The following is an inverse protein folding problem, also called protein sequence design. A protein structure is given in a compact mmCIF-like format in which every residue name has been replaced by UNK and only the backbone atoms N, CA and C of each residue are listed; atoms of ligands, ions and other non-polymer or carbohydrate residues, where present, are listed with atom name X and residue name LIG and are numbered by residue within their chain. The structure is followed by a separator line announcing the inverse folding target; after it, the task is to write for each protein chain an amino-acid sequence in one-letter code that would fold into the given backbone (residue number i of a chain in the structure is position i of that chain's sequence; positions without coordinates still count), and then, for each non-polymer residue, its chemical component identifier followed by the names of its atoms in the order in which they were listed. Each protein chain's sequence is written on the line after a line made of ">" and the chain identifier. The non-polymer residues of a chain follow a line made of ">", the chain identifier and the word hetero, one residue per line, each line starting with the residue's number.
data_IF_724367989091
#
_entry.id   IF_724367989091
#
_cell.length_a   1.000
_cell.length_b   1.000
_cell.length_c   1.000
_cell.angle_alpha   90.00
_cell.angle_beta   90.00
_cell.angle_gamma   90.00
#
_symmetry.space_group_name_H-M   'P 1'
#
loop_
_entity.id
_entity.type
_entity.pdbx_description
1 polymer ?
2 non-polymer ?
3 non-polymer ?
4 non-polymer ?
5 non-polymer ?
6 water ?
#
# COMPACT_ATOMS: atom_id res chain seq x y z
N UNK A 1 -7.22 10.97 12.42
CA UNK A 1 -5.88 10.72 12.82
C UNK A 1 -5.50 9.34 12.31
N UNK A 2 -4.18 9.17 12.21
CA UNK A 2 -3.56 7.91 11.75
C UNK A 2 -3.42 6.95 12.93
N UNK A 3 -4.19 5.87 12.92
CA UNK A 3 -4.32 5.00 14.12
C UNK A 3 -3.71 3.61 13.96
N UNK A 4 -3.09 3.28 12.79
CA UNK A 4 -2.37 2.00 12.70
C UNK A 4 -1.37 2.08 11.56
N UNK A 5 -0.40 1.15 11.58
CA UNK A 5 0.28 0.74 10.35
C UNK A 5 -0.70 -0.14 9.60
N UNK A 6 -1.14 0.25 8.42
CA UNK A 6 -2.08 -0.56 7.63
C UNK A 6 -1.30 -1.59 6.82
N UNK A 7 -0.24 -1.22 6.10
CA UNK A 7 0.50 -2.24 5.36
C UNK A 7 1.90 -1.73 5.01
N UNK A 8 2.71 -2.65 4.59
CA UNK A 8 4.04 -2.39 3.99
C UNK A 8 3.93 -2.82 2.53
N UNK A 9 4.16 -1.94 1.58
CA UNK A 9 4.12 -2.22 0.15
C UNK A 9 5.46 -2.71 -0.31
N UNK A 10 5.56 -3.92 -0.80
CA UNK A 10 6.82 -4.57 -1.18
C UNK A 10 6.77 -4.91 -2.65
N UNK A 11 7.65 -4.32 -3.43
CA UNK A 11 7.69 -4.56 -4.89
C UNK A 11 8.49 -5.80 -5.20
N UNK A 12 7.99 -6.58 -6.18
CA UNK A 12 8.67 -7.83 -6.59
C UNK A 12 8.50 -8.04 -8.12
N UNK A 13 9.42 -8.81 -8.66
CA UNK A 13 9.37 -9.11 -10.11
C UNK A 13 8.31 -10.17 -10.40
N UNK A 14 8.16 -11.14 -9.50
CA UNK A 14 7.28 -12.30 -9.71
C UNK A 14 6.43 -12.45 -8.46
N UNK A 15 5.19 -12.06 -8.56
CA UNK A 15 4.28 -12.15 -7.40
C UNK A 15 4.15 -13.57 -6.91
N UNK A 16 3.91 -14.54 -7.79
CA UNK A 16 3.69 -15.91 -7.31
C UNK A 16 4.92 -16.45 -6.56
N UNK A 17 6.11 -16.15 -7.02
CA UNK A 17 7.31 -16.68 -6.38
C UNK A 17 7.50 -16.00 -5.01
N UNK A 18 7.21 -14.70 -4.98
CA UNK A 18 7.42 -13.93 -3.73
C UNK A 18 6.35 -14.32 -2.71
N UNK A 19 5.10 -14.50 -3.13
CA UNK A 19 4.03 -15.06 -2.27
C UNK A 19 4.47 -16.39 -1.66
N UNK A 20 5.03 -17.29 -2.47
CA UNK A 20 5.48 -18.61 -1.99
C UNK A 20 6.63 -18.51 -1.01
N UNK A 21 7.53 -17.57 -1.23
CA UNK A 21 8.63 -17.32 -0.28
C UNK A 21 8.11 -16.95 1.10
N UNK A 22 7.09 -16.06 1.14
CA UNK A 22 6.52 -15.62 2.44
C UNK A 22 5.74 -16.77 3.11
N UNK A 23 5.05 -17.58 2.31
CA UNK A 23 4.33 -18.75 2.86
C UNK A 23 5.28 -19.78 3.42
N UNK A 24 6.26 -20.14 2.61
CA UNK A 24 7.22 -21.21 2.96
C UNK A 24 8.11 -20.77 4.14
N UNK A 25 8.50 -19.51 4.18
CA UNK A 25 9.49 -19.10 5.21
C UNK A 25 8.82 -18.76 6.55
N UNK A 26 7.68 -18.06 6.48
CA UNK A 26 7.02 -17.50 7.68
C UNK A 26 5.63 -18.09 7.97
N UNK A 27 5.09 -18.81 7.04
CA UNK A 27 3.74 -19.39 7.15
C UNK A 27 2.67 -18.35 6.89
N UNK A 28 2.98 -17.19 6.33
CA UNK A 28 1.96 -16.18 6.02
C UNK A 28 1.17 -16.64 4.81
N UNK A 29 -0.15 -16.53 4.91
CA UNK A 29 -1.02 -16.95 3.79
C UNK A 29 -1.64 -15.75 3.08
N UNK A 30 -2.12 -15.97 1.88
CA UNK A 30 -2.77 -14.93 1.10
C UNK A 30 -4.17 -14.61 1.66
N UNK A 31 -4.38 -13.37 2.06
CA UNK A 31 -5.69 -12.85 2.51
C UNK A 31 -6.47 -12.42 1.30
N UNK A 32 -5.92 -11.77 0.28
CA UNK A 32 -6.65 -11.25 -0.88
C UNK A 32 -5.69 -11.05 -2.02
N UNK A 33 -6.18 -11.02 -3.23
CA UNK A 33 -5.41 -10.77 -4.46
C UNK A 33 -6.23 -9.92 -5.44
N UNK A 34 -5.66 -8.83 -5.90
CA UNK A 34 -6.45 -7.83 -6.71
C UNK A 34 -5.53 -7.18 -7.71
N UNK A 35 -5.99 -6.95 -8.94
CA UNK A 35 -5.29 -6.15 -9.96
C UNK A 35 -5.89 -4.77 -9.95
N UNK A 36 -5.01 -3.76 -9.96
CA UNK A 36 -5.46 -2.35 -10.03
C UNK A 36 -4.87 -1.81 -11.29
N UNK A 37 -5.68 -1.74 -12.35
CA UNK A 37 -5.18 -1.30 -13.68
C UNK A 37 -4.76 0.18 -13.64
N UNK A 38 -5.49 1.04 -12.94
CA UNK A 38 -5.12 2.48 -12.73
C UNK A 38 -3.70 2.56 -12.14
N UNK A 39 -3.44 1.85 -11.03
CA UNK A 39 -2.13 1.92 -10.32
C UNK A 39 -1.07 1.12 -11.09
N UNK A 40 -1.47 0.14 -11.92
CA UNK A 40 -0.58 -0.73 -12.73
C UNK A 40 0.06 -1.84 -11.89
N UNK A 41 -0.71 -2.43 -10.98
CA UNK A 41 -0.10 -3.48 -10.09
C UNK A 41 -1.03 -4.67 -10.02
N UNK A 42 -0.44 -5.83 -9.82
CA UNK A 42 -1.11 -7.04 -9.33
C UNK A 42 -0.63 -7.21 -7.88
N UNK A 43 -1.56 -7.26 -6.97
CA UNK A 43 -1.25 -7.23 -5.51
C UNK A 43 -1.71 -8.53 -4.83
N UNK A 44 -0.92 -9.04 -3.90
CA UNK A 44 -1.35 -10.03 -2.93
C UNK A 44 -1.16 -9.45 -1.54
N UNK A 45 -2.21 -9.42 -0.75
CA UNK A 45 -2.19 -8.95 0.66
C UNK A 45 -2.05 -10.16 1.57
N UNK A 46 -1.11 -10.16 2.50
CA UNK A 46 -0.89 -11.20 3.51
C UNK A 46 -1.19 -10.57 4.85
N UNK A 47 -2.21 -11.00 5.57
CA UNK A 47 -2.53 -10.44 6.86
C UNK A 47 -1.60 -10.96 7.95
N UNK A 48 -0.95 -10.08 8.68
CA UNK A 48 0.01 -10.45 9.72
C UNK A 48 -0.64 -10.41 11.10
N UNK A 49 -1.51 -9.40 11.35
CA UNK A 49 -2.10 -9.24 12.71
C UNK A 49 -3.30 -8.30 12.59
N UNK A 50 -4.18 -8.36 13.59
CA UNK A 50 -5.21 -7.32 13.79
C UNK A 50 -4.59 -6.22 14.64
N UNK A 51 -5.22 -5.05 14.63
CA UNK A 51 -4.75 -3.87 15.33
C UNK A 51 -5.81 -3.29 16.31
N UNK A 52 -5.29 -2.49 17.22
CA UNK A 52 -6.08 -1.96 18.40
C UNK A 52 -7.11 -0.96 17.91
N UNK A 53 -7.00 -0.34 16.74
CA UNK A 53 -8.08 0.53 16.18
C UNK A 53 -9.21 -0.23 15.47
N UNK A 54 -9.24 -1.57 15.56
CA UNK A 54 -10.21 -2.38 14.84
C UNK A 54 -9.85 -2.82 13.43
N UNK A 55 -8.69 -2.37 12.91
CA UNK A 55 -8.24 -2.77 11.60
C UNK A 55 -7.21 -3.90 11.63
N UNK A 56 -6.33 -3.90 10.64
CA UNK A 56 -5.36 -5.01 10.47
C UNK A 56 -4.11 -4.47 9.82
N UNK A 57 -3.02 -5.24 9.90
CA UNK A 57 -1.72 -4.91 9.28
C UNK A 57 -1.40 -6.01 8.29
N UNK A 58 -1.04 -5.63 7.09
CA UNK A 58 -0.75 -6.54 6.00
C UNK A 58 0.66 -6.30 5.39
N UNK A 59 1.16 -7.30 4.71
CA UNK A 59 2.21 -7.12 3.67
C UNK A 59 1.49 -7.06 2.34
N UNK A 60 1.67 -6.02 1.53
CA UNK A 60 1.09 -5.88 0.22
C UNK A 60 2.18 -6.15 -0.79
N UNK A 61 2.24 -7.35 -1.34
CA UNK A 61 3.26 -7.70 -2.38
C UNK A 61 2.75 -7.25 -3.74
N UNK A 62 3.58 -6.55 -4.47
CA UNK A 62 3.20 -5.80 -5.69
C UNK A 62 4.08 -6.18 -6.87
N UNK A 63 3.49 -6.71 -7.93
CA UNK A 63 4.16 -6.97 -9.23
C UNK A 63 3.58 -5.99 -10.24
N UNK A 64 4.42 -5.32 -11.05
CA UNK A 64 3.90 -4.38 -12.04
C UNK A 64 3.15 -5.10 -13.16
N UNK A 65 2.02 -4.52 -13.60
CA UNK A 65 1.27 -4.99 -14.81
C UNK A 65 1.91 -4.44 -16.08
N UNK A 66 2.74 -3.42 -15.97
CA UNK A 66 3.36 -2.71 -17.14
C UNK A 66 4.60 -1.98 -16.63
N UNK A 67 5.61 -1.80 -17.49
CA UNK A 67 6.88 -1.09 -17.15
C UNK A 67 6.57 0.38 -16.84
N UNK A 68 5.63 0.94 -17.59
CA UNK A 68 5.21 2.36 -17.46
C UNK A 68 4.18 2.46 -16.32
N UNK A 69 4.66 2.29 -15.08
CA UNK A 69 3.85 2.37 -13.84
C UNK A 69 4.76 2.82 -12.69
N UNK A 70 4.18 3.30 -11.60
CA UNK A 70 4.97 3.68 -10.41
C UNK A 70 5.88 2.50 -10.03
N UNK A 71 5.34 1.28 -9.95
CA UNK A 71 6.11 0.12 -9.45
C UNK A 71 7.05 -0.41 -10.54
N UNK A 72 6.65 -0.43 -11.81
CA UNK A 72 7.57 -0.93 -12.84
C UNK A 72 8.80 -0.01 -12.95
N UNK A 73 8.57 1.30 -12.83
CA UNK A 73 9.67 2.32 -12.91
C UNK A 73 10.58 2.11 -11.71
N UNK A 74 9.96 1.92 -10.55
CA UNK A 74 10.74 1.76 -9.33
C UNK A 74 11.60 0.47 -9.33
N UNK A 75 11.07 -0.64 -9.81
CA UNK A 75 11.81 -1.93 -9.78
C UNK A 75 13.00 -1.88 -10.74
N UNK A 76 12.79 -1.26 -11.89
CA UNK A 76 13.85 -1.11 -12.92
C UNK A 76 15.02 -0.38 -12.29
N UNK A 77 14.76 0.68 -11.54
CA UNK A 77 15.79 1.53 -10.94
C UNK A 77 16.35 0.89 -9.68
N UNK A 78 15.54 0.24 -8.83
CA UNK A 78 16.00 -0.08 -7.46
C UNK A 78 16.14 -1.58 -7.17
N UNK A 79 15.52 -2.43 -7.97
CA UNK A 79 15.40 -3.84 -7.63
C UNK A 79 14.30 -4.08 -6.58
N UNK A 80 14.07 -5.33 -6.30
CA UNK A 80 12.99 -5.76 -5.38
C UNK A 80 13.26 -5.21 -3.98
N UNK A 81 12.15 -4.84 -3.31
CA UNK A 81 12.30 -4.34 -1.94
C UNK A 81 11.10 -3.55 -1.50
N UNK A 82 11.23 -2.91 -0.35
CA UNK A 82 10.14 -2.07 0.16
C UNK A 82 9.90 -0.86 -0.74
N UNK A 83 8.66 -0.66 -1.14
CA UNK A 83 8.25 0.43 -2.06
C UNK A 83 7.57 1.56 -1.28
N UNK A 84 6.75 1.22 -0.26
CA UNK A 84 6.00 2.26 0.49
C UNK A 84 5.53 1.71 1.83
N UNK A 85 5.12 2.62 2.69
CA UNK A 85 4.47 2.27 3.97
C UNK A 85 3.11 2.93 3.98
N UNK A 86 2.12 2.32 4.61
CA UNK A 86 0.77 2.85 4.65
C UNK A 86 0.23 2.92 6.06
N UNK A 87 -0.41 4.02 6.40
CA UNK A 87 -1.05 4.25 7.69
C UNK A 87 -2.57 4.23 7.49
N UNK A 88 -3.26 3.62 8.42
CA UNK A 88 -4.74 3.59 8.38
C UNK A 88 -5.35 4.72 9.19
N UNK A 89 -6.57 5.10 8.78
CA UNK A 89 -7.38 6.20 9.34
C UNK A 89 -8.85 5.88 9.01
N UNK A 90 -9.68 6.40 9.90
CA UNK A 90 -11.15 6.34 9.73
C UNK A 90 -11.62 7.43 8.75
N UNK A 91 -10.76 8.36 8.35
CA UNK A 91 -11.17 9.52 7.52
C UNK A 91 -9.95 10.01 6.74
N UNK A 92 -9.67 9.33 5.66
CA UNK A 92 -8.51 9.68 4.78
C UNK A 92 -8.75 11.08 4.21
N UNK A 93 -9.99 11.46 3.88
CA UNK A 93 -10.27 12.79 3.28
C UNK A 93 -9.86 13.89 4.25
N UNK A 94 -10.19 13.77 5.52
CA UNK A 94 -9.93 14.81 6.53
C UNK A 94 -8.42 14.82 6.76
N UNK A 95 -7.83 13.63 6.98
CA UNK A 95 -6.41 13.60 7.37
C UNK A 95 -5.58 14.09 6.19
N UNK A 96 -5.92 13.77 4.94
CA UNK A 96 -5.19 14.25 3.77
C UNK A 96 -5.27 15.77 3.68
N UNK A 97 -6.45 16.32 3.92
CA UNK A 97 -6.64 17.80 3.87
C UNK A 97 -5.78 18.47 4.95
N UNK A 98 -5.68 17.89 6.14
CA UNK A 98 -4.87 18.47 7.20
C UNK A 98 -3.39 18.43 6.83
N UNK A 99 -2.90 17.35 6.25
CA UNK A 99 -1.48 17.20 5.85
C UNK A 99 -1.20 18.16 4.67
N UNK A 100 -2.12 18.27 3.73
CA UNK A 100 -1.97 19.25 2.59
C UNK A 100 -1.74 20.65 3.22
N UNK A 101 -2.45 20.98 4.26
CA UNK A 101 -2.37 22.34 4.87
C UNK A 101 -1.03 22.54 5.56
N UNK A 102 -0.22 21.50 5.85
CA UNK A 102 1.14 21.63 6.38
C UNK A 102 2.22 21.77 5.32
N UNK A 103 1.84 21.72 4.04
CA UNK A 103 2.78 21.90 2.95
C UNK A 103 3.41 20.64 2.46
N UNK A 104 3.01 19.45 2.98
CA UNK A 104 3.43 18.15 2.42
C UNK A 104 2.59 17.87 1.17
N UNK A 105 3.26 17.52 0.09
CA UNK A 105 2.58 17.27 -1.20
C UNK A 105 1.69 16.02 -1.10
N UNK A 106 0.41 16.19 -1.25
CA UNK A 106 -0.59 15.09 -1.38
C UNK A 106 -0.79 14.81 -2.87
N UNK A 107 -0.59 13.59 -3.34
CA UNK A 107 -0.53 13.31 -4.80
C UNK A 107 -1.91 13.32 -5.45
N UNK A 108 -3.02 13.16 -4.71
CA UNK A 108 -4.37 13.18 -5.32
C UNK A 108 -5.26 14.28 -4.74
N UNK A 109 -6.13 14.90 -5.56
CA UNK A 109 -7.08 15.89 -5.03
C UNK A 109 -8.05 15.18 -4.08
N UNK A 110 -8.44 13.96 -4.47
CA UNK A 110 -9.47 13.18 -3.71
C UNK A 110 -8.91 11.76 -3.58
N UNK A 111 -9.18 11.08 -2.47
CA UNK A 111 -8.73 9.68 -2.35
C UNK A 111 -9.25 8.81 -3.49
N UNK A 112 -8.40 7.88 -3.97
CA UNK A 112 -8.62 6.95 -5.09
C UNK A 112 -8.84 5.52 -4.56
N UNK A 113 -9.25 4.62 -5.46
CA UNK A 113 -9.54 3.21 -5.06
C UNK A 113 -8.23 2.50 -4.78
N UNK A 114 -8.16 1.83 -3.65
CA UNK A 114 -7.11 0.85 -3.41
C UNK A 114 -7.74 -0.51 -3.26
N UNK A 115 -7.02 -1.42 -2.66
CA UNK A 115 -7.51 -2.83 -2.65
C UNK A 115 -8.67 -3.01 -1.67
N UNK A 116 -9.51 -4.00 -1.96
CA UNK A 116 -10.66 -4.37 -1.08
C UNK A 116 -11.55 -3.16 -0.78
N UNK A 117 -11.78 -2.38 -1.82
CA UNK A 117 -12.69 -1.22 -1.77
C UNK A 117 -12.14 -0.07 -0.93
N UNK A 118 -10.89 -0.13 -0.51
CA UNK A 118 -10.31 0.94 0.36
C UNK A 118 -10.28 2.24 -0.45
N UNK A 119 -10.11 3.36 0.28
CA UNK A 119 -9.82 4.67 -0.35
C UNK A 119 -8.44 5.16 0.15
N UNK A 120 -7.64 5.62 -0.79
CA UNK A 120 -6.20 5.82 -0.52
C UNK A 120 -5.75 7.16 -1.10
N UNK A 121 -4.65 7.69 -0.54
CA UNK A 121 -3.88 8.76 -1.19
C UNK A 121 -2.42 8.57 -0.79
N UNK A 122 -1.55 9.33 -1.36
CA UNK A 122 -0.09 9.21 -1.13
C UNK A 122 0.51 10.57 -0.86
N UNK A 123 1.57 10.55 -0.05
CA UNK A 123 2.40 11.75 0.26
C UNK A 123 3.72 11.62 -0.44
N UNK A 124 4.22 12.72 -1.07
CA UNK A 124 5.47 12.65 -1.85
C UNK A 124 6.65 12.25 -0.98
N UNK A 125 7.46 11.25 -1.41
CA UNK A 125 8.58 10.78 -0.61
C UNK A 125 9.61 11.86 -0.27
N UNK A 126 9.74 12.83 -1.18
CA UNK A 126 10.77 13.85 -0.93
C UNK A 126 10.31 14.81 0.15
N UNK A 127 9.06 14.78 0.54
CA UNK A 127 8.52 15.59 1.65
C UNK A 127 8.46 14.77 2.94
N UNK A 128 8.73 13.48 2.82
CA UNK A 128 8.63 12.55 3.99
C UNK A 128 9.96 11.87 4.29
N UNK A 129 11.09 12.57 4.16
CA UNK A 129 12.42 12.00 4.44
C UNK A 129 12.60 10.66 3.72
N UNK A 130 12.20 10.57 2.45
CA UNK A 130 12.50 9.49 1.54
C UNK A 130 11.54 8.31 1.61
N UNK A 131 10.42 8.49 2.33
CA UNK A 131 9.46 7.35 2.46
C UNK A 131 8.20 7.69 1.71
N UNK A 132 7.90 6.92 0.67
CA UNK A 132 6.59 7.04 0.00
C UNK A 132 5.55 6.59 1.03
N UNK A 133 4.60 7.44 1.33
CA UNK A 133 3.70 7.24 2.49
C UNK A 133 2.26 7.28 2.04
N UNK A 134 1.56 6.18 2.25
CA UNK A 134 0.14 6.07 1.87
C UNK A 134 -0.75 6.27 3.07
N UNK A 135 -1.94 6.86 2.88
CA UNK A 135 -3.03 6.96 3.86
C UNK A 135 -4.23 6.17 3.34
N UNK A 136 -4.77 5.34 4.19
CA UNK A 136 -5.79 4.31 3.82
C UNK A 136 -7.00 4.40 4.73
N UNK A 137 -8.23 4.45 4.17
CA UNK A 137 -9.47 4.13 4.91
C UNK A 137 -10.11 2.88 4.28
N UNK A 138 -10.27 1.91 5.15
CA UNK A 138 -10.95 0.65 4.75
C UNK A 138 -12.40 0.92 4.39
N UNK A 139 -12.94 0.08 3.50
CA UNK A 139 -14.33 0.29 3.02
C UNK A 139 -15.29 0.11 4.20
N UNK A 140 -14.97 -0.81 5.11
CA UNK A 140 -15.72 -1.07 6.35
C UNK A 140 -15.40 0.04 7.38
#
# INVERSE_FOLDING_TARGET
>A
SLTRIDHIGIACHDLDATVEFYRATYGFEVFHTEVNEEQGVREAMLKINDTSDGGASYLALLEPTREDSAVGKWLAKNGEGVHHIAFGTADVDADAADIRDKGVRVLYDEPRRGSMGSRITFLHPKDCHGVLTELVTSAAVESPEH
#
